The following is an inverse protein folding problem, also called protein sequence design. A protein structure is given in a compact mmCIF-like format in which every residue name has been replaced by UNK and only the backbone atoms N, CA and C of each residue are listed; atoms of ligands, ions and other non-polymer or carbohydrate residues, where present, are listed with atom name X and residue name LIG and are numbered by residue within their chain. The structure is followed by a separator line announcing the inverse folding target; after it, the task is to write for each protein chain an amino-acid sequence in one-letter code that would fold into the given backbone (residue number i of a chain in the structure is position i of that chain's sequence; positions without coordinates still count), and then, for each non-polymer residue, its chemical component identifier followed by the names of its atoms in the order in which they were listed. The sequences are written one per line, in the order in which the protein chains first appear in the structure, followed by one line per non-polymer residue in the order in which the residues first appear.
data_IF_464537140222
#
_entry.id   IF_464537140222
#
_cell.length_a   1.000
_cell.length_b   1.000
_cell.length_c   1.000
_cell.angle_alpha   90.00
_cell.angle_beta   90.00
_cell.angle_gamma   90.00
#
_symmetry.space_group_name_H-M   'P 1'
#
loop_
_entity.id
_entity.type
_entity.pdbx_description
1 polymer ?
#
# COMPACT_ATOMS: atom_id res chain seq x y z
N UNK A 1 58.27 -35.85 6.14
CA UNK A 1 57.60 -36.82 6.18
C UNK A 1 55.89 -36.32 5.19
N UNK A 2 56.23 -37.49 4.23
CA UNK A 2 55.87 -38.69 4.06
C UNK A 2 54.36 -38.83 4.50
N UNK A 3 53.24 -39.55 4.04
CA UNK A 3 53.05 -40.00 2.27
C UNK A 3 51.56 -39.55 2.48
N UNK A 4 51.29 -39.78 1.10
CA UNK A 4 50.70 -41.06 0.19
C UNK A 4 49.74 -41.81 0.80
N UNK A 5 49.08 -42.51 -0.10
CA UNK A 5 48.69 -42.68 -1.49
C UNK A 5 47.29 -43.66 -1.21
N UNK A 6 46.88 -43.50 -2.47
CA UNK A 6 45.95 -44.28 -3.40
C UNK A 6 44.11 -44.44 -3.17
N UNK A 7 43.04 -43.88 -3.52
CA UNK A 7 42.67 -44.58 -5.46
C UNK A 7 42.25 -46.12 -5.27
N UNK A 8 41.13 -46.16 -6.43
CA UNK A 8 40.33 -47.06 -7.17
C UNK A 8 39.38 -47.87 -5.86
N UNK A 9 38.87 -48.61 -5.98
CA UNK A 9 37.81 -49.14 -7.63
C UNK A 9 36.15 -49.24 -7.47
N UNK A 10 35.63 -49.26 -8.16
CA UNK A 10 33.85 -50.31 -9.34
C UNK A 10 33.52 -51.15 -8.21
N UNK A 11 32.13 -51.32 -8.63
CA UNK A 11 31.36 -52.51 -9.27
C UNK A 11 30.09 -52.88 -7.68
N UNK A 12 29.41 -53.68 -7.68
CA UNK A 12 28.05 -53.70 -9.00
C UNK A 12 26.96 -53.98 -8.38
N UNK A 13 25.81 -54.53 -9.10
CA UNK A 13 24.42 -54.80 -9.07
C UNK A 13 23.24 -53.35 -8.50
N UNK A 14 22.48 -53.51 -9.02
CA UNK A 14 20.56 -54.58 -10.07
C UNK A 14 19.40 -54.48 -9.34
N UNK A 15 18.65 -54.60 -10.11
CA UNK A 15 17.93 -54.63 -11.24
C UNK A 15 16.45 -54.37 -11.06
N UNK A 16 15.92 -54.42 -12.35
CA UNK A 16 15.08 -54.22 -12.83
C UNK A 16 14.18 -53.09 -12.44
N UNK A 17 12.45 -52.59 -13.57
CA UNK A 17 12.58 -52.62 -14.61
C UNK A 17 11.03 -51.85 -15.47
N UNK A 18 10.57 -51.73 -16.57
CA UNK A 18 11.37 -52.15 -17.76
C UNK A 18 10.91 -50.91 -18.89
N UNK A 19 11.38 -51.05 -19.76
CA UNK A 19 10.86 -49.86 -21.24
C UNK A 19 9.86 -50.53 -21.80
N UNK A 20 9.59 -50.05 -23.03
CA UNK A 20 9.49 -50.05 -24.57
C UNK A 20 8.79 -49.70 -25.26
N UNK A 21 8.39 -49.14 -26.45
CA UNK A 21 9.10 -49.40 -27.81
C UNK A 21 9.17 -48.34 -28.84
N UNK A 22 10.10 -47.58 -29.67
CA UNK A 22 10.72 -47.20 -31.02
C UNK A 22 9.31 -46.34 -31.34
N UNK A 23 10.24 -45.12 -32.54
CA UNK A 23 9.46 -44.31 -33.52
C UNK A 23 9.60 -45.29 -34.95
N UNK A 24 8.91 -44.55 -35.96
CA UNK A 24 9.09 -44.49 -37.52
C UNK A 24 7.92 -43.72 -38.00
N UNK A 25 8.28 -42.95 -38.93
CA UNK A 25 9.08 -43.07 -40.60
C UNK A 25 7.34 -43.65 -41.85
N UNK A 26 8.03 -42.91 -42.94
CA UNK A 26 6.92 -42.56 -43.86
C UNK A 26 5.93 -43.77 -44.71
N UNK A 27 5.03 -43.17 -45.10
CA UNK A 27 4.64 -44.02 -46.68
C UNK A 27 4.12 -43.38 -47.28
N UNK A 28 3.85 -43.56 -48.72
CA UNK A 28 3.20 -42.89 -49.71
C UNK A 28 2.34 -43.99 -50.77
N UNK A 29 1.71 -43.93 -52.04
CA UNK A 29 0.71 -44.19 -52.27
C UNK A 29 0.09 -45.15 -53.09
N UNK A 30 -0.92 -45.50 -53.43
CA UNK A 30 -1.68 -45.87 -54.71
C UNK A 30 -2.52 -47.67 -54.34
N UNK A 31 -3.40 -48.22 -54.93
CA UNK A 31 -4.29 -47.34 -55.94
C UNK A 31 -4.97 -48.52 -56.39
N UNK A 32 -6.13 -47.61 -57.21
CA UNK A 32 -7.59 -48.15 -58.02
C UNK A 32 -8.05 -50.52 -58.15
N UNK A 33 -9.00 -49.85 -57.79
CA UNK A 33 -10.17 -51.40 -58.55
C UNK A 33 -11.23 -51.13 -57.86
N UNK A 34 -12.37 -51.79 -58.41
CA UNK A 34 -12.90 -51.75 -59.57
C UNK A 34 -14.04 -52.15 -60.01
N UNK A 35 -15.60 -51.59 -60.12
CA UNK A 35 -16.79 -52.47 -60.75
C UNK A 35 -17.92 -52.04 -60.85
N UNK A 36 -18.93 -52.26 -61.77
CA UNK A 36 -19.97 -51.22 -62.73
C UNK A 36 -21.14 -52.30 -63.29
N UNK A 37 -22.08 -51.39 -63.18
CA UNK A 37 -23.61 -51.90 -64.00
C UNK A 37 -24.44 -53.46 -63.25
N UNK A 38 -25.66 -53.52 -63.16
CA UNK A 38 -26.86 -52.65 -63.59
C UNK A 38 -27.97 -54.05 -63.05
N UNK A 39 -29.48 -53.85 -63.45
CA UNK A 39 -30.37 -52.82 -63.35
C UNK A 39 -31.84 -52.82 -62.67
N UNK A 40 -32.27 -52.54 -62.44
CA UNK A 40 -33.89 -52.53 -61.85
C UNK A 40 -34.05 -52.92 -60.54
N UNK A 41 -35.23 -52.74 -59.80
CA UNK A 41 -36.31 -52.17 -59.90
C UNK A 41 -37.24 -51.00 -58.81
N UNK A 42 -38.28 -50.84 -59.72
CA UNK A 42 -38.87 -49.04 -58.85
C UNK A 42 -39.54 -49.11 -57.61
N UNK A 43 -39.69 -48.36 -56.88
CA UNK A 43 -40.81 -47.76 -56.45
C UNK A 43 -40.62 -46.41 -54.74
N UNK A 44 -41.36 -45.43 -54.80
CA UNK A 44 -41.80 -44.78 -53.67
C UNK A 44 -40.58 -43.75 -53.19
N UNK A 45 -40.72 -42.34 -53.81
CA UNK A 45 -40.89 -41.16 -53.30
C UNK A 45 -41.03 -41.13 -51.84
N UNK A 46 -40.16 -40.82 -50.98
CA UNK A 46 -40.83 -40.44 -49.16
C UNK A 46 -39.58 -40.12 -48.54
N UNK A 47 -38.24 -39.78 -49.12
CA UNK A 47 -36.92 -39.50 -48.13
C UNK A 47 -36.02 -38.38 -48.77
N UNK A 48 -36.33 -37.77 -50.36
CA UNK A 48 -35.32 -36.40 -50.35
C UNK A 48 -35.68 -35.03 -49.45
N UNK A 49 -36.76 -34.93 -48.40
CA UNK A 49 -37.12 -33.73 -48.17
C UNK A 49 -36.01 -33.33 -47.30
N UNK A 50 -35.55 -34.05 -46.52
CA UNK A 50 -35.05 -34.02 -45.14
C UNK A 50 -33.97 -33.04 -45.06
N UNK A 51 -33.21 -32.89 -46.21
CA UNK A 51 -31.55 -32.57 -46.71
C UNK A 51 -31.67 -31.07 -46.82
N UNK A 52 -32.75 -30.46 -47.47
CA UNK A 52 -32.98 -29.03 -48.10
C UNK A 52 -33.57 -28.37 -47.57
N UNK A 53 -33.99 -28.65 -46.03
CA UNK A 53 -34.41 -27.84 -44.79
C UNK A 53 -33.67 -27.22 -43.39
N UNK A 54 -32.41 -27.57 -43.82
CA UNK A 54 -31.03 -26.84 -42.76
C UNK A 54 -30.41 -25.91 -43.32
N UNK A 55 -30.16 -25.87 -44.76
CA UNK A 55 -29.44 -24.57 -44.97
C UNK A 55 -29.77 -23.05 -45.22
N UNK A 56 -30.95 -22.82 -44.92
CA UNK A 56 -31.85 -21.25 -44.21
C UNK A 56 -31.84 -20.93 -42.88
N UNK A 57 -31.55 -21.75 -41.63
CA UNK A 57 -32.01 -20.89 -40.60
C UNK A 57 -30.99 -19.34 -40.23
N UNK A 58 -29.68 -19.20 -40.84
CA UNK A 58 -29.22 -18.20 -41.02
C UNK A 58 -29.72 -16.74 -41.35
N UNK A 59 -30.80 -17.12 -42.60
CA UNK A 59 -31.63 -15.89 -43.17
C UNK A 59 -32.60 -15.61 -42.36
N UNK A 60 -33.50 -16.60 -41.67
CA UNK A 60 -34.40 -16.69 -41.24
C UNK A 60 -34.43 -15.71 -39.83
N UNK A 61 -32.98 -15.87 -38.69
CA UNK A 61 -32.55 -14.78 -37.83
C UNK A 61 -32.14 -13.85 -38.78
N UNK A 62 -32.13 -12.98 -39.53
CA UNK A 62 -31.87 -11.41 -40.09
C UNK A 62 -33.25 -11.28 -40.62
N UNK A 63 -34.26 -12.18 -40.81
CA UNK A 63 -35.76 -11.58 -41.20
C UNK A 63 -36.35 -11.26 -40.06
N UNK A 64 -36.02 -11.73 -38.90
CA UNK A 64 -36.37 -11.49 -37.05
C UNK A 64 -35.83 -9.75 -37.12
N UNK A 65 -34.69 -9.50 -37.37
CA UNK A 65 -34.10 -7.94 -37.29
C UNK A 65 -35.43 -7.00 -37.98
N UNK A 66 -35.87 -7.81 -39.28
CA UNK A 66 -36.71 -6.94 -40.17
C UNK A 66 -38.05 -7.26 -39.79
N UNK A 67 -38.83 -7.44 -38.78
CA UNK A 67 -40.04 -7.17 -38.17
C UNK A 67 -39.88 -5.82 -37.82
N UNK A 68 -41.96 -4.88 -38.28
CA UNK A 68 -41.75 -4.11 -37.92
C UNK A 68 -43.28 -4.15 -37.28
N UNK A 69 -43.12 -3.31 -35.82
CA UNK A 69 -44.93 -3.04 -35.51
C UNK A 69 -45.63 -2.44 -36.43
N UNK A 70 -45.22 -1.90 -37.16
CA UNK A 70 -46.86 -1.54 -38.19
C UNK A 70 -46.65 -2.70 -39.04
N UNK A 71 -48.20 -3.58 -38.83
CA UNK A 71 -48.38 -4.51 -39.69
C UNK A 71 -48.69 -4.34 -41.08
N UNK A 72 -48.88 -3.16 -42.01
CA UNK A 72 -48.35 -2.85 -43.09
C UNK A 72 -47.05 -2.58 -43.36
N UNK A 73 -46.00 -2.53 -42.86
CA UNK A 73 -44.81 -2.52 -43.31
C UNK A 73 -44.16 -4.47 -43.77
N UNK A 74 -44.79 -5.05 -42.64
CA UNK A 74 -45.01 -6.79 -42.52
C UNK A 74 -45.83 -7.01 -43.70
N UNK A 75 -46.91 -6.79 -44.24
CA UNK A 75 -47.70 -7.35 -45.55
C UNK A 75 -46.93 -6.55 -46.88
N UNK A 76 -46.00 -5.70 -46.86
CA UNK A 76 -45.64 -5.45 -48.39
C UNK A 76 -44.05 -5.00 -48.47
N UNK A 77 -43.74 -6.14 -47.82
CA UNK A 77 -41.89 -5.84 -47.44
C UNK A 77 -41.55 -4.90 -48.48
N UNK A 78 -41.31 -4.62 -50.12
CA UNK A 78 -40.66 -3.72 -50.82
C UNK A 78 -41.41 -2.83 -51.07
N UNK A 79 -42.22 -1.94 -50.25
CA UNK A 79 -42.76 -0.90 -50.50
C UNK A 79 -42.08 -0.17 -50.17
N UNK A 80 -42.41 1.24 -50.52
CA UNK A 80 -41.41 2.89 -50.30
C UNK A 80 -41.27 2.96 -48.91
N UNK A 81 -42.60 2.58 -48.23
CA UNK A 81 -42.81 2.71 -46.80
C UNK A 81 -42.27 2.16 -46.32
N UNK A 82 -42.25 0.68 -46.08
CA UNK A 82 -41.28 -0.62 -45.62
C UNK A 82 -39.63 -0.49 -45.78
N UNK A 83 -39.52 0.45 -47.09
CA UNK A 83 -37.89 0.39 -47.03
C UNK A 83 -37.48 1.73 -46.51
N UNK A 84 -37.91 3.11 -46.14
CA UNK A 84 -37.48 4.32 -45.38
C UNK A 84 -38.11 3.90 -44.26
N UNK A 85 -38.80 2.88 -43.69
CA UNK A 85 -38.84 3.07 -41.99
C UNK A 85 -38.21 1.88 -41.95
N UNK A 86 -37.20 0.71 -42.42
CA UNK A 86 -36.32 -0.33 -42.47
C UNK A 86 -35.17 0.21 -42.68
N UNK A 87 -34.82 1.18 -43.52
CA UNK A 87 -33.55 1.45 -43.90
C UNK A 87 -32.96 3.15 -43.33
N UNK A 88 -33.74 3.70 -42.96
CA UNK A 88 -33.79 4.55 -42.50
C UNK A 88 -34.24 4.81 -41.14
N UNK A 89 -35.39 5.35 -40.91
CA UNK A 89 -35.99 5.24 -39.43
C UNK A 89 -35.31 4.53 -38.23
N UNK A 90 -35.59 3.20 -38.54
CA UNK A 90 -34.78 2.53 -37.28
C UNK A 90 -33.69 2.36 -37.37
N UNK A 91 -32.58 2.63 -38.34
CA UNK A 91 -30.99 2.46 -37.86
C UNK A 91 -30.76 4.58 -37.35
N UNK A 92 -31.83 5.08 -37.68
CA UNK A 92 -31.75 6.70 -37.12
C UNK A 92 -32.03 6.53 -36.00
N UNK A 93 -33.56 5.36 -35.07
CA UNK A 93 -33.52 5.65 -33.82
C UNK A 93 -32.69 4.86 -33.01
N UNK A 94 -31.97 3.40 -33.80
CA UNK A 94 -30.96 2.82 -32.80
C UNK A 94 -29.47 3.44 -32.59
N UNK A 95 -29.17 4.71 -33.52
CA UNK A 95 -28.53 5.59 -33.32
C UNK A 95 -28.18 6.36 -32.28
N UNK A 96 -29.60 6.62 -32.53
CA UNK A 96 -30.12 8.15 -31.16
C UNK A 96 -30.13 6.82 -30.05
N UNK A 97 -31.04 6.22 -30.11
CA UNK A 97 -30.66 5.32 -28.63
C UNK A 97 -29.36 4.49 -28.18
N UNK A 98 -28.25 4.06 -29.45
CA UNK A 98 -26.76 4.31 -28.84
C UNK A 98 -25.94 5.12 -28.58
N UNK A 99 -26.39 6.56 -29.16
CA UNK A 99 -25.86 7.86 -28.25
C UNK A 99 -26.04 8.44 -26.87
N UNK A 100 -27.24 8.34 -26.96
CA UNK A 100 -28.39 8.52 -25.68
C UNK A 100 -27.76 7.74 -24.34
N UNK A 101 -27.44 6.15 -24.64
CA UNK A 101 -26.55 5.48 -23.90
C UNK A 101 -25.08 5.66 -23.64
N UNK A 102 -24.24 5.99 -25.00
CA UNK A 102 -23.26 6.65 -24.76
C UNK A 102 -22.70 7.59 -23.91
N UNK A 103 -24.11 8.46 -24.37
CA UNK A 103 -24.11 9.82 -23.26
C UNK A 103 -24.67 9.60 -21.63
N UNK A 104 -25.41 8.81 -21.80
CA UNK A 104 -25.83 8.21 -20.08
C UNK A 104 -24.38 7.63 -19.25
N UNK A 105 -23.71 6.56 -20.21
CA UNK A 105 -22.45 5.64 -19.50
C UNK A 105 -21.32 7.00 -19.33
N UNK A 106 -21.50 7.55 -20.46
CA UNK A 106 -20.36 9.49 -20.11
C UNK A 106 -20.82 10.11 -19.15
N UNK A 107 -21.75 10.14 -18.29
CA UNK A 107 -22.30 10.96 -17.26
C UNK A 107 -22.12 10.21 -16.34
N UNK A 108 -22.49 8.94 -15.89
CA UNK A 108 -22.31 7.77 -15.00
C UNK A 108 -20.72 7.78 -14.60
N UNK A 109 -19.79 7.79 -15.70
CA UNK A 109 -18.67 7.63 -15.95
C UNK A 109 -17.82 8.64 -15.28
N UNK A 110 -18.28 9.91 -15.64
CA UNK A 110 -17.84 11.13 -14.91
C UNK A 110 -18.17 11.41 -13.53
N UNK A 111 -19.75 11.10 -13.32
CA UNK A 111 -19.95 11.09 -11.79
C UNK A 111 -18.96 10.04 -10.77
N UNK A 112 -18.92 8.55 -11.58
CA UNK A 112 -17.97 8.11 -10.96
C UNK A 112 -16.84 8.37 -10.98
N UNK A 113 -15.63 9.09 -11.71
CA UNK A 113 -14.60 9.72 -11.71
C UNK A 113 -14.70 11.01 -10.51
N UNK A 114 -15.81 12.18 -10.45
CA UNK A 114 -15.44 12.76 -9.93
C UNK A 114 -16.16 12.57 -7.95
N UNK A 115 -16.95 11.37 -8.38
CA UNK A 115 -17.39 10.61 -6.81
C UNK A 115 -15.86 10.25 -5.99
N UNK A 116 -15.21 9.70 -7.19
CA UNK A 116 -14.08 8.40 -6.98
C UNK A 116 -12.70 8.94 -7.61
N UNK A 117 -12.65 10.13 -7.52
CA UNK A 117 -10.78 10.55 -8.53
C UNK A 117 -9.80 9.38 -8.38
N UNK A 118 -9.34 9.64 -6.76
CA UNK A 118 -8.39 8.75 -6.35
C UNK A 118 -7.97 7.46 -6.72
N UNK A 119 -9.22 6.73 -6.25
CA UNK A 119 -9.36 5.22 -6.20
C UNK A 119 -9.50 4.90 -7.61
N UNK A 120 -9.90 5.67 -8.46
CA UNK A 120 -9.75 5.27 -9.45
C UNK A 120 -8.67 5.28 -10.51
N UNK A 121 -8.00 6.72 -10.30
CA UNK A 121 -6.47 7.30 -10.80
C UNK A 121 -5.40 6.00 -10.05
N UNK A 122 -5.22 5.76 -8.86
CA UNK A 122 -4.87 4.54 -7.91
C UNK A 122 -4.72 3.49 -9.26
N UNK A 123 -5.76 3.08 -9.58
CA UNK A 123 -6.21 1.84 -10.13
C UNK A 123 -5.92 1.57 -11.43
N UNK A 124 -6.10 2.68 -12.39
CA UNK A 124 -5.57 3.17 -13.71
C UNK A 124 -4.11 3.51 -13.95
N UNK A 125 -3.50 4.14 -12.73
CA UNK A 125 -2.01 3.83 -12.59
C UNK A 125 -1.15 2.79 -12.31
N UNK A 126 -1.74 1.81 -11.46
CA UNK A 126 -1.15 0.63 -11.46
C UNK A 126 -1.12 -0.26 -12.64
N UNK A 127 -2.65 -0.25 -13.44
CA UNK A 127 -3.04 -0.60 -14.92
C UNK A 127 -2.08 -0.43 -15.81
N UNK A 128 -1.58 1.29 -16.29
CA UNK A 128 -0.88 1.65 -17.18
C UNK A 128 0.64 1.33 -16.82
N UNK A 129 0.92 1.55 -15.33
CA UNK A 129 2.29 1.37 -14.84
C UNK A 129 2.90 0.70 -13.69
N UNK A 130 2.73 -0.72 -13.60
CA UNK A 130 2.57 -1.75 -13.11
C UNK A 130 4.02 -2.02 -12.47
N UNK A 131 4.06 -1.59 -11.22
CA UNK A 131 4.94 -0.97 -10.24
C UNK A 131 5.80 -0.12 -10.79
N UNK A 132 6.86 0.60 -9.70
CA UNK A 132 8.12 1.53 -10.44
C UNK A 132 9.15 0.84 -11.05
N UNK A 133 9.36 1.07 -12.43
CA UNK A 133 10.56 1.17 -12.97
C UNK A 133 11.69 0.68 -12.13
N UNK A 134 12.49 0.21 -11.64
CA UNK A 134 14.02 0.41 -11.45
C UNK A 134 14.43 1.71 -12.23
N UNK A 135 15.22 2.83 -11.20
CA UNK A 135 15.56 3.94 -12.88
C UNK A 135 17.16 2.94 -13.05
N UNK A 136 16.70 2.82 -14.44
CA UNK A 136 18.16 2.78 -14.91
C UNK A 136 19.41 3.56 -14.59
N UNK A 137 19.86 4.48 -14.12
CA UNK A 137 20.54 5.38 -12.86
C UNK A 137 20.31 4.89 -11.70
N UNK A 138 19.78 4.34 -10.83
CA UNK A 138 19.70 4.01 -9.69
C UNK A 138 19.02 2.40 -8.99
N UNK A 139 20.21 2.23 -7.75
CA UNK A 139 19.40 0.62 -7.65
C UNK A 139 18.28 1.39 -6.36
N UNK A 140 17.81 2.33 -6.00
CA UNK A 140 17.84 3.06 -4.59
C UNK A 140 16.02 3.03 -4.62
N UNK A 141 14.97 2.17 -3.96
CA UNK A 141 13.84 2.12 -4.37
C UNK A 141 13.38 3.63 -3.79
N UNK A 142 14.14 4.42 -3.24
CA UNK A 142 13.38 5.77 -3.17
C UNK A 142 13.86 7.07 -4.20
N UNK A 143 14.49 6.42 -5.42
CA UNK A 143 15.40 7.18 -5.99
C UNK A 143 14.26 7.66 -6.79
N UNK A 144 13.94 9.49 -6.94
CA UNK A 144 13.07 10.28 -7.98
C UNK A 144 11.82 10.92 -6.41
N UNK A 145 12.19 10.05 -4.98
CA UNK A 145 11.23 9.86 -4.20
C UNK A 145 11.34 11.39 -3.13
N UNK A 146 10.75 12.36 -2.97
CA UNK A 146 11.00 13.43 -2.19
C UNK A 146 10.23 13.18 -0.69
N UNK A 147 11.19 13.07 0.28
CA UNK A 147 10.85 13.14 1.35
C UNK A 147 9.53 13.80 2.12
N UNK A 148 8.28 13.81 3.12
CA UNK A 148 7.12 14.35 3.09
C UNK A 148 6.80 14.41 4.54
N UNK A 149 7.13 15.21 5.45
CA UNK A 149 6.38 15.11 7.18
C UNK A 149 4.80 14.46 6.77
N UNK A 150 4.48 13.19 6.42
CA UNK A 150 3.95 12.42 6.90
C UNK A 150 4.06 11.22 7.78
N UNK A 151 3.26 10.62 8.50
CA UNK A 151 3.21 9.65 9.18
C UNK A 151 2.48 8.57 8.59
N UNK A 152 2.92 6.91 8.39
CA UNK A 152 2.19 5.86 7.86
C UNK A 152 1.72 5.53 9.10
N UNK A 153 -0.10 5.67 9.34
CA UNK A 153 -0.39 5.39 10.76
C UNK A 153 -0.98 3.49 10.21
N UNK A 154 -1.08 2.76 11.55
CA UNK A 154 -0.90 1.17 11.23
C UNK A 154 -0.38 0.76 9.60
N UNK A 155 0.97 0.66 9.52
CA UNK A 155 1.55 0.54 8.18
C UNK A 155 1.66 -0.64 7.64
N UNK A 156 1.31 -1.76 8.44
CA UNK A 156 1.38 -3.09 8.59
C UNK A 156 0.11 -3.39 7.64
N UNK A 157 -1.08 -2.32 7.63
CA UNK A 157 -2.32 -2.78 6.86
C UNK A 157 -1.75 -2.57 5.05
N UNK A 158 -0.73 -1.78 5.19
CA UNK A 158 -0.37 -1.46 3.35
C UNK A 158 -0.07 -2.40 2.80
N UNK A 159 -0.10 -2.85 1.74
CA UNK A 159 0.01 -3.96 0.35
C UNK A 159 1.54 -4.42 0.79
N UNK A 160 2.21 -3.56 0.91
CA UNK A 160 3.64 -4.15 1.40
C UNK A 160 4.28 -2.82 2.10
N UNK A 161 4.16 -3.42 3.51
CA UNK A 161 5.05 -2.82 4.76
C UNK A 161 6.11 -2.21 4.37
N UNK A 162 6.69 -1.40 5.47
CA UNK A 162 7.66 0.06 5.26
C UNK A 162 7.82 0.14 3.68
N UNK A 163 7.99 -0.18 2.84
CA UNK A 163 8.45 -0.15 0.84
C UNK A 163 6.66 0.68 0.44
N UNK A 164 5.42 0.72 1.09
CA UNK A 164 4.54 1.65 0.52
C UNK A 164 4.64 2.77 1.22
N UNK A 165 4.85 3.20 2.55
CA UNK A 165 5.11 4.46 2.58
C UNK A 165 6.53 5.13 2.21
N UNK A 166 7.64 4.53 2.23
CA UNK A 166 8.99 5.04 1.86
C UNK A 166 8.57 5.90 0.46
N UNK A 167 8.45 4.77 -0.39
CA UNK A 167 7.43 4.79 -2.11
C UNK A 167 6.46 6.21 -1.96
N UNK A 168 5.72 6.83 -1.02
CA UNK A 168 5.03 7.56 -0.70
C UNK A 168 5.52 8.90 -0.66
N UNK A 169 6.47 8.78 0.10
CA UNK A 169 7.85 9.27 0.87
C UNK A 169 7.23 9.99 2.38
N UNK A 170 6.34 8.92 2.83
CA UNK A 170 6.39 9.51 4.14
C UNK A 170 7.62 8.91 5.31
N UNK A 171 7.91 9.81 6.30
CA UNK A 171 9.37 9.77 6.83
C UNK A 171 8.66 9.15 8.20
N UNK A 172 7.72 9.10 8.34
CA UNK A 172 6.89 8.34 9.66
C UNK A 172 6.62 7.08 9.14
N UNK A 173 6.91 5.84 9.85
CA UNK A 173 5.68 4.58 10.07
C UNK A 173 5.09 4.24 11.37
N UNK A 174 4.36 3.37 11.26
CA UNK A 174 3.90 2.91 12.97
C UNK A 174 3.53 1.26 12.26
N UNK A 175 4.22 0.70 14.14
CA UNK A 175 4.33 -1.01 13.89
C UNK A 175 3.10 -1.16 15.20
N UNK A 176 2.17 -2.04 15.56
CA UNK A 176 1.47 -2.51 16.39
C UNK A 176 1.85 -3.08 16.73
N UNK A 177 2.76 -3.60 18.05
CA UNK A 177 3.82 -4.49 18.15
C UNK A 177 3.21 -5.70 19.60
N UNK A 178 3.07 -6.76 19.77
CA UNK A 178 2.63 -7.97 20.83
C UNK A 178 3.54 -8.88 20.75
N UNK A 179 4.18 -8.82 22.30
CA UNK A 179 4.75 -9.77 22.51
C UNK A 179 3.99 -11.32 22.45
N UNK A 180 4.83 -12.49 21.62
CA UNK A 180 4.22 -13.59 21.48
C UNK A 180 5.03 -14.94 21.51
N UNK A 181 5.39 -15.38 23.19
CA UNK A 181 6.46 -16.40 23.01
C UNK A 181 7.56 -15.20 22.98
N UNK A 182 8.61 -15.76 22.50
CA UNK A 182 10.23 -15.06 22.31
C UNK A 182 10.04 -14.03 21.12
N UNK A 183 8.95 -13.69 20.33
CA UNK A 183 9.09 -12.65 19.04
C UNK A 183 8.02 -11.63 19.37
N UNK A 184 7.96 -10.79 18.55
CA UNK A 184 6.88 -9.36 18.30
C UNK A 184 6.30 -9.29 17.05
N UNK A 185 5.15 -10.08 17.41
CA UNK A 185 4.46 -10.13 15.82
C UNK A 185 3.70 -8.44 15.88
N UNK A 186 3.48 -8.37 14.51
CA UNK A 186 2.90 -7.13 14.20
C UNK A 186 1.02 -7.02 14.17
N UNK A 187 0.65 -6.56 14.07
CA UNK A 187 -0.88 -6.00 14.18
C UNK A 187 -2.10 -5.20 15.16
N UNK A 188 -3.01 -5.02 14.20
CA UNK A 188 -4.01 -4.23 14.98
C UNK A 188 -4.93 -4.88 16.38
N UNK A 189 -5.10 -5.98 16.20
CA UNK A 189 -5.55 -6.63 17.63
C UNK A 189 -4.89 -8.44 17.36
N UNK A 190 -5.10 -8.82 18.23
CA UNK A 190 -4.77 -10.17 18.76
C UNK A 190 -5.31 -11.03 17.23
N UNK A 191 -6.55 -10.87 17.05
CA UNK A 191 -6.92 -11.85 16.11
C UNK A 191 -6.51 -11.90 14.71
N UNK A 192 -6.01 -10.71 14.26
CA UNK A 192 -5.14 -10.51 12.55
C UNK A 192 -3.59 -10.57 13.43
N UNK A 193 -3.16 -11.43 14.20
CA UNK A 193 -1.84 -11.52 14.33
C UNK A 193 -1.18 -12.59 13.32
N UNK A 194 -0.01 -12.99 13.05
CA UNK A 194 0.42 -14.18 12.16
C UNK A 194 1.32 -14.37 12.23
N UNK A 195 2.05 -15.18 12.71
CA UNK A 195 3.48 -15.73 13.10
C UNK A 195 4.52 -15.60 12.20
N UNK A 196 4.31 -15.26 10.59
CA UNK A 196 5.33 -14.95 9.87
C UNK A 196 5.38 -13.04 9.45
N UNK A 197 4.06 -12.42 10.48
CA UNK A 197 4.54 -11.04 10.42
C UNK A 197 4.80 -10.96 11.86
N UNK A 198 6.21 -10.37 11.77
CA UNK A 198 7.19 -9.71 12.92
C UNK A 198 7.71 -8.52 12.50
N UNK A 199 8.08 -8.02 13.80
CA UNK A 199 8.65 -6.58 14.11
C UNK A 199 9.95 -7.02 12.67
N UNK A 200 10.84 -7.49 13.16
CA UNK A 200 11.81 -8.36 12.00
C UNK A 200 11.51 -8.24 10.77
N UNK A 201 10.64 -9.64 10.41
CA UNK A 201 9.89 -9.65 8.68
C UNK A 201 8.99 -8.06 8.12
N UNK A 202 8.70 -7.46 8.77
CA UNK A 202 8.03 -6.73 8.24
C UNK A 202 9.01 -5.32 8.11
N UNK A 203 9.66 -5.05 9.32
CA UNK A 203 10.38 -3.84 9.03
C UNK A 203 12.00 -3.85 9.74
N UNK A 204 11.87 -3.98 10.62
CA UNK A 204 13.90 -4.05 10.85
C UNK A 204 15.26 -4.69 10.02
N UNK A 205 15.05 -6.08 9.48
CA UNK A 205 15.09 -6.55 8.85
C UNK A 205 15.36 -6.33 7.31
N UNK A 206 14.39 -5.88 6.69
CA UNK A 206 14.25 -5.04 5.06
C UNK A 206 14.64 -3.40 5.44
N UNK A 207 15.10 -2.73 6.37
CA UNK A 207 15.30 -1.83 6.62
C UNK A 207 16.85 -1.41 6.94
N UNK A 208 17.22 -2.70 7.58
CA UNK A 208 18.81 -3.00 7.83
C UNK A 208 19.47 -2.92 6.05
N UNK A 209 18.59 -4.27 5.28
CA UNK A 209 18.89 -4.75 4.04
C UNK A 209 19.08 -3.35 3.18
N UNK A 210 18.12 -2.21 3.32
CA UNK A 210 18.09 -1.06 2.14
C UNK A 210 19.12 -0.33 2.89
N UNK A 211 19.51 0.10 4.31
CA UNK A 211 20.45 0.82 4.50
C UNK A 211 22.11 0.46 4.10
N UNK A 212 22.19 -0.79 4.09
CA UNK A 212 23.55 -1.60 4.25
C UNK A 212 23.75 -1.96 2.75
N UNK A 213 22.67 -1.78 1.62
CA UNK A 213 22.78 -1.16 0.38
C UNK A 213 23.20 0.01 -0.27
N UNK A 214 22.32 0.92 0.37
CA UNK A 214 22.94 2.31 0.08
C UNK A 214 24.00 3.10 1.11
N UNK A 215 24.84 1.93 1.59
CA UNK A 215 25.58 2.75 2.20
C UNK A 215 26.81 1.07 2.35
N UNK A 216 26.78 0.60 1.06
CA UNK A 216 27.83 0.05 0.30
C UNK A 216 28.82 0.77 -0.87
N UNK A 217 30.07 0.66 -0.80
CA UNK A 217 30.87 1.75 -1.53
C UNK A 217 30.48 0.99 -2.91
N UNK A 218 30.02 1.93 -3.19
CA UNK A 218 29.70 1.79 -4.63
C UNK A 218 30.12 2.57 -6.00
N UNK A 219 30.65 3.69 -5.24
CA UNK A 219 32.03 4.46 -6.17
C UNK A 219 33.16 4.50 -5.37
N UNK A 220 34.17 5.33 -5.92
CA UNK A 220 35.30 6.21 -5.22
C UNK A 220 35.14 7.40 -4.52
N UNK A 221 34.04 8.03 -4.84
CA UNK A 221 33.66 9.64 -4.36
C UNK A 221 32.78 9.18 -2.97
N UNK A 222 32.14 7.85 -2.71
CA UNK A 222 31.34 7.68 -1.66
C UNK A 222 32.31 8.16 0.03
N UNK A 223 32.01 8.40 0.79
CA UNK A 223 32.50 9.24 2.22
C UNK A 223 33.00 7.63 2.58
N UNK A 224 33.92 7.96 3.85
CA UNK A 224 34.13 6.57 4.69
C UNK A 224 32.81 6.04 5.64
N UNK A 225 32.76 5.24 6.10
CA UNK A 225 31.38 4.82 6.87
C UNK A 225 31.25 5.63 8.47
N UNK A 226 32.22 6.25 8.93
CA UNK A 226 32.65 6.64 10.22
C UNK A 226 31.28 7.97 10.22
N UNK A 227 30.75 8.50 9.69
CA UNK A 227 30.27 10.07 9.48
C UNK A 227 29.30 10.02 8.48
N UNK A 228 29.43 9.91 7.26
CA UNK A 228 28.20 10.02 6.14
C UNK A 228 27.67 9.23 6.11
N UNK A 229 26.67 8.77 6.76
CA UNK A 229 25.53 7.86 6.76
C UNK A 229 24.79 7.97 5.80
N UNK A 230 24.15 7.34 4.51
CA UNK A 230 22.82 7.50 3.98
C UNK A 230 21.91 7.04 4.66
N UNK A 231 20.82 7.88 4.61
CA UNK A 231 19.46 7.19 5.31
C UNK A 231 18.19 6.52 4.40
N UNK A 232 17.23 6.53 4.24
CA UNK A 232 16.19 5.60 3.45
C UNK A 232 16.18 6.63 2.17
N UNK A 233 16.12 7.70 1.85
CA UNK A 233 15.35 8.85 0.96
C UNK A 233 17.09 9.20 0.01
N UNK A 234 16.97 8.66 -1.48
CA UNK A 234 17.76 9.11 -2.13
C UNK A 234 17.77 10.94 -2.73
N UNK A 235 16.93 11.54 -2.10
CA UNK A 235 16.83 13.17 -2.83
C UNK A 235 17.47 13.47 -1.48
N UNK A 236 17.24 13.20 -0.29
CA UNK A 236 17.44 13.81 1.04
C UNK A 236 18.47 12.62 1.56
N UNK A 237 19.56 12.38 1.83
CA UNK A 237 20.61 10.85 2.24
C UNK A 237 20.37 11.22 4.03
N UNK A 238 20.39 12.55 4.34
CA UNK A 238 20.26 13.24 5.27
C UNK A 238 18.79 12.97 6.39
N UNK A 239 17.77 12.35 5.76
CA UNK A 239 16.51 12.61 6.39
C UNK A 239 16.28 10.70 7.04
N UNK A 240 16.10 11.35 8.24
CA UNK A 240 16.00 10.12 9.28
C UNK A 240 15.20 9.18 8.54
N UNK A 241 14.36 8.04 8.61
CA UNK A 241 13.14 7.60 8.80
C UNK A 241 12.95 7.41 10.27
N UNK A 242 11.14 7.37 11.01
CA UNK A 242 10.95 7.35 11.98
C UNK A 242 9.99 6.25 11.85
N UNK A 243 10.46 4.97 12.88
CA UNK A 243 9.79 4.28 13.66
C UNK A 243 8.96 3.95 14.49
N UNK A 244 7.54 4.35 14.71
CA UNK A 244 7.14 4.59 15.76
C UNK A 244 6.84 2.82 15.87
N UNK A 245 7.03 2.07 17.32
CA UNK A 245 6.73 1.28 17.97
C UNK A 245 5.88 1.51 18.66
N UNK A 246 3.99 1.18 18.97
CA UNK A 246 3.39 0.94 19.58
C UNK A 246 3.32 -0.35 20.23
N UNK A 247 3.52 -0.39 21.80
CA UNK A 247 3.08 -1.62 22.42
C UNK A 247 2.20 -2.27 23.01
N UNK A 248 1.77 -3.07 22.32
CA UNK A 248 0.60 -3.44 22.88
C UNK A 248 0.29 -4.74 24.18
N UNK A 249 1.41 -5.05 24.65
CA UNK A 249 1.62 -6.31 25.92
C UNK A 249 2.36 -5.51 26.96
N UNK A 250 2.29 -6.22 27.75
CA UNK A 250 2.77 -6.12 28.91
C UNK A 250 4.74 -5.26 29.03
N UNK A 251 4.66 -3.83 29.00
CA UNK A 251 5.75 -2.89 28.37
C UNK A 251 7.38 -3.63 29.01
N UNK A 252 6.81 -4.40 30.05
CA UNK A 252 8.46 -4.89 31.02
C UNK A 252 8.95 -6.06 30.48
N UNK A 253 7.62 -6.72 29.84
CA UNK A 253 8.03 -8.38 29.72
C UNK A 253 8.56 -8.15 27.70
N UNK A 254 7.29 -7.04 27.12
CA UNK A 254 8.00 -6.61 25.50
C UNK A 254 9.05 -6.02 25.42
N UNK A 255 9.83 -4.84 26.63
CA UNK A 255 11.17 -4.59 26.42
C UNK A 255 12.13 -4.98 26.01
N UNK A 256 12.40 -6.40 26.62
CA UNK A 256 13.80 -7.19 26.24
C UNK A 256 13.81 -7.66 25.06
N UNK A 257 13.15 -8.35 24.67
CA UNK A 257 12.63 -8.57 22.95
C UNK A 257 12.81 -7.57 22.04
N UNK A 258 11.96 -6.04 22.72
CA UNK A 258 12.32 -5.08 21.69
C UNK A 258 13.97 -4.75 21.46
N UNK A 259 14.43 -4.42 22.14
CA UNK A 259 15.73 -3.84 22.60
C UNK A 259 17.09 -4.88 21.87
N UNK A 260 16.57 -6.24 21.81
CA UNK A 260 16.92 -7.46 21.45
C UNK A 260 17.10 -7.34 19.77
N UNK A 261 15.68 -7.25 19.54
CA UNK A 261 15.87 -7.19 17.54
C UNK A 261 16.37 -5.94 17.05
N UNK A 262 16.53 -4.80 18.04
CA UNK A 262 16.82 -3.86 17.58
C UNK A 262 18.61 -3.70 17.51
N UNK A 263 19.24 -4.65 18.11
CA UNK A 263 20.78 -5.10 18.14
C UNK A 263 21.31 -4.60 16.45
N UNK A 264 20.96 -5.63 15.38
CA UNK A 264 21.16 -5.24 13.95
C UNK A 264 21.65 -3.62 13.62
N UNK A 265 20.53 -3.00 14.11
CA UNK A 265 20.49 -1.24 13.07
C UNK A 265 21.39 -0.41 14.14
N UNK A 266 21.15 -1.19 15.46
CA UNK A 266 21.86 -0.10 16.45
C UNK A 266 23.97 -0.50 16.25
N UNK A 267 24.28 -2.15 15.88
CA UNK A 267 25.44 -2.27 15.80
C UNK A 267 26.42 -1.98 14.28
N UNK A 268 25.16 -1.71 13.66
CA UNK A 268 25.47 -0.71 12.34
C UNK A 268 25.90 0.64 12.02
N UNK A 269 25.47 1.42 12.96
CA UNK A 269 24.96 2.78 14.11
C UNK A 269 24.22 3.37 12.81
N UNK A 270 23.04 2.57 12.65
CA UNK A 270 21.84 2.92 12.09
C UNK A 270 21.18 4.10 12.98
N UNK A 271 20.69 3.45 14.12
CA UNK A 271 20.03 4.09 14.78
C UNK A 271 20.20 5.16 15.49
N UNK A 272 19.73 6.35 15.98
CA UNK A 272 20.15 7.45 16.31
C UNK A 272 19.85 7.80 18.36
N UNK A 273 20.63 8.56 18.08
CA UNK A 273 21.02 7.61 19.93
C UNK A 273 21.33 9.01 21.03
N UNK A 274 21.25 9.15 22.32
CA UNK A 274 21.69 10.07 23.14
C UNK A 274 22.53 9.52 23.66
N UNK A 275 23.47 10.30 23.58
CA UNK A 275 25.03 9.91 23.88
C UNK A 275 25.92 10.14 25.35
N UNK A 276 24.85 10.50 26.42
CA UNK A 276 25.21 11.43 27.61
C UNK A 276 25.33 12.63 27.84
N UNK A 277 24.89 13.13 26.70
CA UNK A 277 25.17 14.88 26.50
C UNK A 277 23.89 15.40 25.32
N UNK A 278 23.54 14.56 24.22
CA UNK A 278 23.21 15.52 23.12
C UNK A 278 22.50 14.37 22.72
N UNK A 279 21.88 14.16 21.70
CA UNK A 279 20.94 14.34 21.19
C UNK A 279 21.47 13.48 19.26
N UNK A 280 22.38 12.66 18.93
CA UNK A 280 23.25 11.99 17.69
C UNK A 280 22.20 11.94 16.60
N UNK A 281 21.89 12.62 15.66
CA UNK A 281 20.72 12.17 14.80
C UNK A 281 21.45 11.18 13.60
N UNK A 282 20.66 9.86 13.23
CA UNK A 282 21.21 8.86 12.12
C UNK A 282 20.29 8.56 10.97
N UNK A 283 20.22 7.47 10.12
CA UNK A 283 19.47 7.29 9.33
C UNK A 283 18.22 6.33 10.09
N UNK A 284 17.86 5.96 10.99
CA UNK A 284 16.56 5.70 11.50
C UNK A 284 16.34 6.25 13.09
N UNK A 285 15.36 6.69 13.67
CA UNK A 285 14.97 7.06 14.74
C UNK A 285 13.95 6.02 14.87
N UNK A 286 14.05 5.39 16.27
CA UNK A 286 12.92 5.08 17.32
C UNK A 286 12.20 5.58 18.30
N UNK A 287 10.89 5.20 18.32
CA UNK A 287 9.80 6.02 19.17
C UNK A 287 9.06 5.15 19.51
N UNK A 288 8.61 5.05 20.67
CA UNK A 288 7.61 3.94 21.43
C UNK A 288 7.22 4.28 22.17
N UNK A 289 5.46 4.08 21.91
CA UNK A 289 4.32 4.09 22.82
C UNK A 289 3.20 3.27 22.58
N UNK A 290 2.15 3.46 23.43
CA UNK A 290 1.01 2.05 23.90
C UNK A 290 1.86 2.08 25.46
N UNK A 291 1.99 0.91 25.67
CA UNK A 291 2.26 0.29 27.14
C UNK A 291 3.85 0.29 27.56
N UNK A 292 4.56 1.37 26.93
CA UNK A 292 5.88 1.35 26.66
C UNK A 292 6.53 1.93 27.51
N UNK A 293 7.81 1.07 28.77
CA UNK A 293 8.10 1.38 30.04
C UNK A 293 9.01 2.16 30.09
N UNK A 294 8.19 3.58 30.33
CA UNK A 294 9.32 5.02 30.28
C UNK A 294 9.94 5.15 30.95
N UNK A 295 10.38 4.42 32.29
CA UNK A 295 11.17 4.30 33.48
C UNK A 295 12.72 3.24 32.59
N UNK A 296 12.75 2.44 31.83
CA UNK A 296 13.76 1.81 31.55
C UNK A 296 14.08 2.18 30.48
N UNK A 297 13.44 3.02 29.57
CA UNK A 297 14.03 4.48 28.43
C UNK A 297 14.90 5.36 29.49
N UNK A 298 14.90 5.94 30.38
CA UNK A 298 15.02 6.81 31.02
C UNK A 298 16.78 6.26 31.78
N UNK A 299 16.32 5.05 32.04
CA UNK A 299 17.09 4.32 33.18
C UNK A 299 18.72 4.47 32.53
N UNK A 300 19.10 4.23 31.50
CA UNK A 300 20.69 4.64 30.96
C UNK A 300 21.02 6.33 31.01
N UNK A 301 21.54 6.74 31.82
CA UNK A 301 22.04 8.15 31.54
C UNK A 301 22.89 8.44 30.45
N UNK A 302 23.97 7.51 29.90
CA UNK A 302 24.79 7.42 29.23
C UNK A 302 24.83 6.83 27.71
N UNK A 303 23.55 5.94 27.56
CA UNK A 303 23.32 5.90 25.94
C UNK A 303 21.95 5.28 25.50
N UNK A 304 20.79 5.70 24.75
CA UNK A 304 19.51 5.24 24.78
C UNK A 304 19.54 5.56 22.81
N UNK A 305 19.14 4.95 22.40
CA UNK A 305 18.59 4.92 21.50
C UNK A 305 16.96 4.41 21.05
N UNK A 306 16.28 4.57 21.62
CA UNK A 306 14.89 4.26 21.56
C UNK A 306 14.53 5.41 22.62
N UNK A 307 13.10 6.04 21.74
CA UNK A 307 12.74 6.96 22.48
C UNK A 307 11.30 7.49 22.58
N UNK A 308 10.63 8.33 23.84
CA UNK A 308 9.10 8.14 23.54
C UNK A 308 8.95 9.44 23.20
N UNK A 309 7.19 8.66 22.65
CA UNK A 309 6.26 9.52 22.02
C UNK A 309 5.44 10.10 23.20
N UNK A 310 5.52 11.41 23.61
CA UNK A 310 5.20 12.35 24.65
C UNK A 310 3.68 12.09 24.73
N UNK A 311 2.62 12.12 25.73
CA UNK A 311 1.14 12.22 25.80
C UNK A 311 1.47 14.03 25.79
N UNK A 312 0.81 14.24 24.31
CA UNK A 312 0.93 15.63 24.00
C UNK A 312 0.21 17.02 25.05
N UNK A 313 -1.23 16.22 25.36
CA UNK A 313 -2.29 16.76 26.23
C UNK A 313 -1.71 17.13 27.88
N UNK A 314 -0.47 16.83 28.14
CA UNK A 314 0.04 16.97 29.63
C UNK A 314 1.28 17.68 29.32
N UNK A 315 2.27 18.26 28.97
CA UNK A 315 3.04 18.93 28.20
C UNK A 315 2.66 20.62 28.76
N UNK A 316 1.42 21.09 28.55
CA UNK A 316 1.06 22.38 29.58
C UNK A 316 0.65 22.33 30.82
N UNK A 317 0.52 21.06 31.33
CA UNK A 317 -0.06 21.04 32.80
C UNK A 317 1.51 21.46 33.19
N UNK A 318 1.36 22.22 34.87
CA UNK A 318 2.18 21.93 35.66
C UNK A 318 2.60 20.89 36.64
N UNK A 319 4.31 20.49 37.25
CA UNK A 319 3.81 18.62 37.73
C UNK A 319 3.18 18.72 38.93
N UNK A 320 2.41 18.21 38.78
CA UNK A 320 1.34 18.39 40.01
C UNK A 320 2.06 16.89 41.06
N UNK A 321 2.60 18.10 41.98
CA UNK A 321 2.76 16.71 43.40
C UNK A 321 2.07 16.09 43.43
N UNK A 322 1.56 14.97 42.99
CA UNK A 322 0.40 14.09 43.44
C UNK A 322 1.09 13.27 44.17
N UNK A 323 0.40 13.67 45.79
CA UNK A 323 0.34 13.44 46.88
C UNK A 323 -0.41 12.20 46.98
N UNK A 324 -0.77 11.24 46.20
CA UNK A 324 -1.01 9.74 45.89
C UNK A 324 -0.74 8.56 45.45
N UNK A 325 0.20 7.94 46.43
CA UNK A 325 1.47 6.98 45.45
C UNK A 325 0.58 5.94 44.51
N UNK A 326 0.66 5.82 43.14
CA UNK A 326 0.94 4.86 42.52
C UNK A 326 2.05 5.44 40.91
N UNK A 327 2.71 4.45 40.60
CA UNK A 327 4.01 4.55 39.77
C UNK A 327 4.63 5.07 38.63
N UNK A 328 3.20 6.35 38.27
CA UNK A 328 3.63 6.83 36.90
C UNK A 328 3.50 8.89 37.26
N UNK A 329 3.21 8.79 38.41
CA UNK A 329 2.82 10.49 38.22
C UNK A 329 4.64 11.16 38.15
N UNK A 330 5.66 11.25 38.25
CA UNK A 330 6.63 11.33 38.45
C UNK A 330 7.55 12.13 37.09
N UNK A 331 6.95 11.29 35.94
CA UNK A 331 7.32 11.60 34.81
C UNK A 331 6.92 12.63 33.87
N UNK A 332 5.74 13.66 34.06
CA UNK A 332 4.97 14.03 33.03
C UNK A 332 5.86 15.19 32.59
N UNK A 333 6.48 15.83 33.44
CA UNK A 333 7.07 16.86 33.85
C UNK A 333 8.80 16.89 33.06
N UNK A 334 9.39 16.16 32.68
CA UNK A 334 10.51 15.58 32.17
C UNK A 334 11.03 15.55 30.68
N UNK A 335 9.72 15.25 29.92
CA UNK A 335 9.65 14.48 28.39
C UNK A 335 10.44 15.81 27.59
N UNK A 336 11.26 15.54 27.16
CA UNK A 336 12.45 16.44 26.45
C UNK A 336 13.07 15.95 25.16
N UNK A 337 13.84 16.67 24.61
CA UNK A 337 14.14 15.65 23.02
C UNK A 337 15.50 14.79 23.66
N UNK A 338 16.05 15.00 24.28
CA UNK A 338 17.15 13.40 25.03
C UNK A 338 16.51 12.05 25.20
N UNK A 339 14.80 12.61 25.44
CA UNK A 339 14.24 11.24 26.18
C UNK A 339 13.11 10.87 25.14
N UNK A 340 12.48 11.81 24.48
CA UNK A 340 11.20 11.79 23.62
C UNK A 340 11.42 12.36 22.58
N UNK A 341 11.00 12.23 21.34
CA UNK A 341 11.31 12.36 19.90
C UNK A 341 9.78 12.79 19.43
N UNK A 342 8.45 12.42 19.57
CA UNK A 342 7.45 12.47 19.08
C UNK A 342 6.33 13.21 20.53
N UNK A 343 5.30 14.11 20.86
CA UNK A 343 4.78 14.21 21.23
C UNK A 343 3.25 14.41 20.69
N UNK A 344 2.67 13.24 20.65
CA UNK A 344 1.37 13.06 20.45
C UNK A 344 0.15 12.79 21.03
N UNK A 345 -0.94 13.18 20.73
CA UNK A 345 -2.37 12.77 20.83
C UNK A 345 -3.50 12.59 20.40
N UNK A 346 -4.64 12.00 20.52
CA UNK A 346 -5.99 11.96 19.99
C UNK A 346 -6.75 13.22 19.69
N UNK A 347 -6.83 13.64 18.38
CA UNK A 347 -7.29 15.05 17.99
C UNK A 347 -8.98 15.17 18.53
N UNK A 348 -9.57 13.90 18.67
CA UNK A 348 -10.58 13.75 18.88
C UNK A 348 -11.75 13.47 20.29
N UNK A 349 -9.94 13.08 20.92
CA UNK A 349 -10.66 13.47 22.36
C UNK A 349 -10.36 15.00 22.68
N UNK A 350 -9.02 15.52 22.44
CA UNK A 350 -8.28 16.69 22.85
C UNK A 350 -9.25 17.73 22.20
N UNK A 351 -9.18 17.58 21.17
CA UNK A 351 -10.17 19.25 19.91
C UNK A 351 -11.94 18.77 20.14
N UNK A 352 -11.72 17.36 20.00
CA UNK A 352 -13.14 17.49 19.39
C UNK A 352 -13.87 17.20 18.33
N UNK A 353 -14.89 17.13 18.30
CA UNK A 353 -15.90 17.89 16.53
C UNK A 353 -15.68 19.10 16.09
N UNK A 354 -15.25 19.00 15.05
CA UNK A 354 -15.70 20.62 14.46
C UNK A 354 -17.02 20.89 13.70
N UNK A 355 -17.87 21.92 14.09
CA UNK A 355 -18.84 22.43 14.29
C UNK A 355 -18.66 23.10 12.85
N UNK A 356 -19.76 22.79 11.89
CA UNK A 356 -20.14 23.51 10.51
C UNK A 356 -18.35 22.80 9.44
N UNK A 357 -17.58 21.99 10.09
CA UNK A 357 -16.47 21.68 9.43
C UNK A 357 -15.24 22.66 9.71
N UNK A 358 -15.42 23.66 10.79
CA UNK A 358 -14.32 24.73 11.16
C UNK A 358 -13.97 24.63 12.32
N UNK A 359 -12.78 25.02 12.74
CA UNK A 359 -12.25 24.98 14.27
C UNK A 359 -12.90 26.39 14.55
N UNK A 360 -13.15 26.17 16.24
CA UNK A 360 -13.89 27.21 16.83
C UNK A 360 -12.30 28.34 17.34
N UNK A 361 -12.41 29.30 17.80
CA UNK A 361 -10.72 29.78 18.36
C UNK A 361 -10.38 29.34 19.49
N UNK A 362 -11.23 28.97 20.73
CA UNK A 362 -10.53 27.92 21.74
C UNK A 362 -9.91 27.12 21.24
N UNK A 363 -10.40 25.91 19.66
CA UNK A 363 -9.59 24.57 19.55
C UNK A 363 -8.48 25.22 18.45
N UNK A 364 -8.01 26.35 18.42
CA UNK A 364 -7.41 26.75 17.24
C UNK A 364 -6.25 26.94 18.56
N UNK A 365 -6.87 27.62 19.71
CA UNK A 365 -5.98 28.58 20.59
C UNK A 365 -4.92 27.25 21.71
N UNK A 366 -6.16 25.69 21.67
CA UNK A 366 -5.68 24.59 21.98
C UNK A 366 -4.56 24.03 21.60
N UNK A 367 -4.46 23.73 19.94
CA UNK A 367 -3.66 23.44 19.09
C UNK A 367 -1.93 24.28 19.36
N UNK A 368 -2.33 25.60 19.57
CA UNK A 368 -1.49 26.61 19.73
C UNK A 368 -0.51 26.18 20.79
N UNK A 369 -1.06 26.21 21.85
CA UNK A 369 -1.36 26.01 23.47
C UNK A 369 0.14 24.84 23.38
N UNK A 370 -0.65 23.29 22.64
CA UNK A 370 0.02 22.04 22.41
C UNK A 370 1.26 22.03 21.84
N UNK A 371 1.04 22.70 20.40
CA UNK A 371 2.30 23.06 19.74
C UNK A 371 3.71 23.32 20.00
N UNK A 372 3.39 24.45 20.56
CA UNK A 372 4.54 25.41 21.56
C UNK A 372 4.81 24.39 22.96
N UNK A 373 4.00 23.99 23.77
CA UNK A 373 4.25 23.22 24.56
C UNK A 373 5.31 22.36 24.40
N UNK A 374 5.33 21.79 23.13
CA UNK A 374 5.99 20.56 22.70
C UNK A 374 7.35 21.23 22.32
N UNK A 375 7.18 22.49 21.12
CA UNK A 375 8.45 23.07 20.96
C UNK A 375 9.20 23.26 21.46
N UNK A 376 8.75 24.00 22.84
CA UNK A 376 9.60 25.02 23.74
C UNK A 376 10.41 23.43 24.66
N UNK A 377 10.10 22.02 24.23
CA UNK A 377 10.93 20.97 24.27
C UNK A 377 11.60 20.10 23.29
N UNK A 378 11.57 20.59 22.74
CA UNK A 378 11.87 19.95 21.16
C UNK A 378 11.67 19.33 20.40
N UNK A 379 10.46 18.98 21.06
CA UNK A 379 9.34 17.56 20.61
C UNK A 379 9.09 17.93 19.26
N UNK A 380 8.56 16.70 18.45
CA UNK A 380 7.81 16.88 17.30
C UNK A 380 6.69 16.47 17.59
N UNK A 381 5.41 17.51 16.97
CA UNK A 381 3.98 17.50 16.91
C UNK A 381 3.60 16.21 16.45
N UNK A 382 2.56 15.29 16.73
CA UNK A 382 1.64 14.74 15.94
C UNK A 382 -0.07 14.77 16.62
N UNK A 383 -0.85 15.01 15.52
CA UNK A 383 -2.33 14.35 15.96
C UNK A 383 -2.73 12.96 15.21
N UNK A 384 -2.89 12.03 16.12
CA UNK A 384 -3.54 11.21 15.41
C UNK A 384 -5.29 11.28 15.77
N UNK A 385 -6.44 9.96 14.76
CA UNK A 385 -7.36 10.18 15.00
C UNK A 385 -8.39 11.16 14.43
N UNK A 386 -7.24 11.93 13.51
CA UNK A 386 -8.12 12.69 12.59
C UNK A 386 -9.50 12.11 11.86
N UNK A 387 -10.36 13.20 11.83
CA UNK A 387 -11.44 12.83 10.72
C UNK A 387 -11.13 12.26 9.29
N UNK A 388 -11.05 11.00 8.91
CA UNK A 388 -11.18 10.43 7.48
C UNK A 388 -12.07 10.85 6.67
N UNK A 389 -13.14 10.90 6.92
CA UNK A 389 -14.57 11.00 6.16
C UNK A 389 -15.42 12.59 6.47
N UNK A 390 -16.15 13.10 5.91
CA UNK A 390 -15.66 13.67 4.35
C UNK A 390 -14.24 13.97 3.97
N UNK A 391 -13.83 13.77 2.56
CA UNK A 391 -12.36 14.26 2.65
C UNK A 391 -12.48 15.62 2.09
N UNK A 392 -12.87 16.26 2.43
CA UNK A 392 -12.91 17.71 2.42
C UNK A 392 -12.56 18.38 3.89
N UNK A 393 -13.69 17.80 4.70
CA UNK A 393 -13.30 17.78 6.52
C UNK A 393 -11.49 17.18 6.65
N UNK A 394 -10.79 16.06 6.46
CA UNK A 394 -9.95 15.63 6.45
C UNK A 394 -8.47 16.42 5.96
N UNK A 395 -8.78 16.93 5.19
CA UNK A 395 -7.68 18.04 3.89
C UNK A 395 -7.93 19.44 4.59
N UNK A 396 -9.24 19.97 5.35
CA UNK A 396 -9.35 20.99 5.93
C UNK A 396 -8.36 20.64 7.15
N UNK A 397 -8.83 19.44 8.02
CA UNK A 397 -8.14 19.58 8.99
C UNK A 397 -6.58 19.37 9.27
N UNK A 398 -5.83 18.49 8.13
CA UNK A 398 -4.85 18.64 7.49
C UNK A 398 -4.20 20.01 7.63
N UNK A 399 -4.56 20.72 6.83
CA UNK A 399 -3.90 22.33 6.38
C UNK A 399 -3.89 22.95 7.48
N UNK A 400 -5.01 22.69 7.93
CA UNK A 400 -5.08 23.61 9.72
C UNK A 400 -3.94 23.48 10.33
N UNK A 401 -3.44 21.52 10.69
CA UNK A 401 -2.61 21.50 11.30
C UNK A 401 -1.21 22.26 11.13
N UNK A 402 -0.93 22.05 10.19
CA UNK A 402 0.40 21.86 9.40
C UNK A 402 0.51 23.90 9.49
N UNK A 403 -0.59 24.14 8.94
CA UNK A 403 -0.69 25.82 9.29
C UNK A 403 -0.39 25.92 11.03
N UNK A 404 -0.75 25.40 11.68
CA UNK A 404 -0.47 26.19 13.30
C UNK A 404 0.84 25.55 13.78
N UNK A 405 1.64 24.96 12.78
CA UNK A 405 2.78 24.47 13.39
C UNK A 405 3.04 22.60 13.79
N UNK A 406 1.86 21.88 13.15
CA UNK A 406 1.99 20.38 13.80
C UNK A 406 3.34 20.05 12.95
N UNK A 407 4.24 19.37 13.44
CA UNK A 407 5.11 18.67 12.34
C UNK A 407 4.54 17.29 11.61
N UNK A 408 4.22 16.71 12.08
CA UNK A 408 3.75 15.54 11.52
C UNK A 408 2.43 14.98 11.19
N UNK A 409 1.77 14.59 10.06
CA UNK A 409 0.16 14.61 10.01
C UNK A 409 0.43 13.25 9.87
N UNK A 410 -0.49 12.46 10.01
CA UNK A 410 -0.88 11.02 10.63
C UNK A 410 -1.86 10.39 9.49
N UNK A 411 -1.10 9.91 8.94
CA UNK A 411 -2.02 9.57 7.44
C UNK A 411 -2.36 7.66 7.44
N UNK A 412 -3.76 7.95 7.16
CA UNK A 412 -4.35 6.59 6.45
C UNK A 412 -4.17 6.07 5.03
N UNK A 413 -4.17 7.35 4.08
CA UNK A 413 -4.25 7.60 2.82
C UNK A 413 -2.93 8.15 2.66
N UNK A 414 -1.75 7.62 1.95
CA UNK A 414 -0.90 7.79 1.22
C UNK A 414 -0.45 8.66 0.48
N UNK A 415 -1.41 8.57 -0.61
CA UNK A 415 -1.06 9.19 -1.68
C UNK A 415 -1.79 10.87 -1.48
N UNK A 416 -2.75 10.77 -1.02
CA UNK A 416 -3.59 12.40 -0.39
C UNK A 416 -2.61 12.78 0.52
N UNK A 417 -1.80 12.09 1.30
CA UNK A 417 -0.66 12.72 2.57
C UNK A 417 -0.22 13.28 2.14
N UNK A 418 0.86 12.77 1.16
CA UNK A 418 2.20 13.39 0.79
C UNK A 418 1.50 14.95 -0.47
N UNK A 419 0.36 14.73 -1.25
CA UNK A 419 0.50 15.75 -1.42
C UNK A 419 0.62 17.21 -1.03
N UNK A 420 0.67 17.76 0.13
CA UNK A 420 0.94 18.63 1.01
C UNK A 420 0.23 19.90 0.63
N UNK A 421 -0.36 19.92 -0.17
CA UNK A 421 -1.68 21.17 -0.87
C UNK A 421 -2.90 20.47 -0.62
N UNK A 422 -3.38 20.29 0.15
CA UNK A 422 -4.75 19.74 0.08
C UNK A 422 -6.42 20.44 -0.21
N UNK A 423 -5.81 22.27 -0.13
CA UNK A 423 -6.79 23.10 -0.91
C UNK A 423 -6.96 22.95 -3.01
N UNK A 424 -6.19 21.92 -3.15
CA UNK A 424 -6.57 21.81 -4.35
C UNK A 424 -7.59 20.54 -5.05
N UNK A 425 -8.09 19.76 -4.26
CA UNK A 425 -9.46 19.67 -4.32
C UNK A 425 -10.34 20.19 -5.15
N UNK A 426 -10.87 20.09 -6.58
CA UNK A 426 -11.47 21.27 -7.36
C UNK A 426 -13.16 20.61 -6.99
N UNK A 427 -13.31 21.87 -6.28
CA UNK A 427 -14.40 22.07 -5.33
C UNK A 427 -15.27 22.97 -5.98
N UNK A 428 -15.52 23.14 -7.58
CA UNK A 428 -16.55 23.66 -8.35
C UNK A 428 -17.73 24.18 -7.76
N UNK A 429 -18.12 24.80 -6.96
CA UNK A 429 -19.01 25.78 -6.68
C UNK A 429 -18.64 27.24 -5.72
N UNK A 430 -17.00 27.76 -6.40
CA UNK A 430 -16.97 29.17 -6.74
C UNK A 430 -15.60 28.94 -7.60
#
# INVERSE_FOLDING_TARGET
MMGSLSTADDSEVGSSSSQDIFALLEMNPGDLAGRKLLPLDVSDDLHSSYKRRQRCQWLSRLVNLWKCSHVQCNARPLSRRAIICRGVKRPFWALIWILGLLKVLSLVWTGLVHLFPDDLDARLGAWVFPGGQPSIFSHWVTHGITPVQCHSHNDYWRPVPLFSAIKAGCIGIEADVWLSGEDLLVGHNRFTLHHAATLRSLYLDPLLDLLEQHNTRSSRLQPDRSEDLAGVFAHDPSQTLILLIDIKTDGNDTWPYLVEQLAPLREAGYLTYFDGVEMVQRPVTVAVSGDAPFHLIVANSTYRDIFFDAPLDKLDQPALESSTGETAAAAASDYNYTNSYYASVDFRKTIGSLSWNRFSQDQLARVREQVAAAHDRGLKVRYWGTPTWPRGLRNHVWHVLVREGVDYINVDDLAEGTMQDWRKHRSWWL
#
